data_IF_002779745363
#
_entry.id   IF_002779745363
#
_cell.length_a   1.000
_cell.length_b   1.000
_cell.length_c   1.000
_cell.angle_alpha   90.00
_cell.angle_beta   90.00
_cell.angle_gamma   90.00
#
_symmetry.space_group_name_H-M   'P 1'
#
loop_
_entity.id
_entity.type
_entity.pdbx_description
1 polymer ?
#
# COMPACT_ATOMS: atom_id res chain seq x y z
N UNK A 1 -11.44 2.61 -44.04
CA UNK A 1 -10.31 4.01 -44.29
C UNK A 1 -10.05 4.58 -43.40
N UNK A 2 -8.57 4.81 -43.14
CA UNK A 2 -7.67 5.90 -42.66
C UNK A 2 -8.01 7.46 -43.02
N UNK A 3 -8.43 8.45 -42.30
CA UNK A 3 -8.24 9.44 -43.15
C UNK A 3 -7.20 10.50 -42.99
N UNK A 4 -6.33 11.25 -43.62
CA UNK A 4 -5.38 11.47 -43.89
C UNK A 4 -4.78 12.23 -42.88
N UNK A 5 -5.22 12.43 -41.32
CA UNK A 5 -4.78 12.90 -40.29
C UNK A 5 -4.18 12.17 -39.09
N UNK A 6 -4.39 10.42 -39.28
CA UNK A 6 -4.57 9.58 -38.32
C UNK A 6 -3.47 8.51 -37.94
N UNK A 7 -2.56 8.42 -37.50
CA UNK A 7 -1.68 6.79 -37.41
C UNK A 7 -2.72 5.83 -36.66
N UNK A 8 -2.60 4.58 -37.09
CA UNK A 8 -3.06 3.19 -35.95
C UNK A 8 -2.01 2.71 -35.62
N UNK A 9 -1.87 2.47 -34.40
CA UNK A 9 -1.04 1.26 -34.00
C UNK A 9 -1.85 -0.03 -33.73
N UNK A 10 -1.49 -1.20 -33.97
CA UNK A 10 -2.23 -2.91 -33.16
C UNK A 10 -0.91 -2.98 -31.45
N UNK A 11 -2.00 -3.20 -31.08
CA UNK A 11 -1.52 -3.07 -29.73
C UNK A 11 -1.77 -4.72 -28.66
N UNK A 12 -1.04 -5.59 -28.39
CA UNK A 12 -0.65 -7.04 -27.96
C UNK A 12 -2.18 -7.50 -27.52
N UNK A 13 -2.60 -8.65 -28.16
CA UNK A 13 -3.89 -8.78 -28.06
C UNK A 13 -4.12 -9.07 -26.38
N UNK A 14 -3.46 -9.63 -25.70
CA UNK A 14 -3.11 -10.56 -24.44
C UNK A 14 -3.39 -9.42 -23.16
N UNK A 15 -3.01 -8.06 -23.90
CA UNK A 15 -2.52 -6.97 -23.13
C UNK A 15 -4.00 -6.14 -23.10
N UNK A 16 -4.71 -6.04 -24.36
CA UNK A 16 -5.84 -5.74 -24.43
C UNK A 16 -7.10 -6.30 -23.94
N UNK A 17 -6.72 -7.99 -23.79
CA UNK A 17 -8.00 -8.36 -22.66
C UNK A 17 -7.65 -8.27 -21.73
N UNK A 18 -6.46 -8.60 -21.31
CA UNK A 18 -6.28 -8.47 -19.45
C UNK A 18 -6.62 -7.36 -18.92
N UNK A 19 -6.43 -5.92 -20.13
CA UNK A 19 -7.09 -4.70 -19.25
C UNK A 19 -8.96 -4.46 -19.52
N UNK A 20 -9.75 -5.46 -19.87
CA UNK A 20 -10.86 -5.45 -20.48
C UNK A 20 -11.46 -4.04 -21.38
N UNK A 21 -9.88 -3.84 -22.04
CA UNK A 21 -10.53 -2.74 -23.59
C UNK A 21 -11.20 -3.34 -24.55
N UNK A 22 -12.48 -2.79 -24.86
CA UNK A 22 -13.09 -3.31 -26.20
C UNK A 22 -12.98 -2.03 -27.52
N UNK A 23 -13.93 -2.20 -27.85
CA UNK A 23 -14.19 -1.07 -29.32
C UNK A 23 -15.55 -0.21 -28.34
N UNK A 24 -14.77 1.35 -28.40
CA UNK A 24 -14.89 2.18 -27.25
C UNK A 24 -14.59 2.80 -26.42
N UNK A 25 -13.60 1.48 -25.90
CA UNK A 25 -12.61 2.01 -24.39
C UNK A 25 -11.92 3.24 -24.69
N UNK A 26 -12.10 4.78 -24.00
CA UNK A 26 -10.94 5.31 -23.90
C UNK A 26 -9.75 4.91 -23.32
N UNK A 27 -8.54 5.18 -23.62
CA UNK A 27 -7.01 5.41 -23.40
C UNK A 27 -6.56 6.55 -23.37
N UNK A 28 -5.45 7.27 -21.90
CA UNK A 28 -4.80 7.94 -22.10
C UNK A 28 -3.26 7.50 -23.00
N UNK A 29 -2.84 8.34 -23.45
CA UNK A 29 -1.55 8.53 -24.70
C UNK A 29 -0.58 9.67 -23.78
N UNK A 30 0.50 9.45 -23.50
CA UNK A 30 1.50 10.21 -23.02
C UNK A 30 2.78 10.33 -23.65
N UNK A 31 3.15 10.73 -24.27
CA UNK A 31 4.78 11.19 -24.91
C UNK A 31 5.82 11.45 -23.50
N UNK A 32 6.74 10.77 -23.51
CA UNK A 32 7.69 10.93 -22.28
C UNK A 32 8.62 11.45 -23.44
N UNK A 33 9.88 12.42 -22.23
CA UNK A 33 11.12 12.57 -22.52
C UNK A 33 11.93 11.97 -23.52
N UNK A 34 12.33 10.89 -23.05
CA UNK A 34 12.65 9.26 -23.11
C UNK A 34 12.32 8.74 -24.97
N UNK A 35 11.33 9.50 -25.31
CA UNK A 35 10.71 9.65 -27.17
C UNK A 35 10.18 8.29 -26.56
N UNK A 36 9.32 7.73 -25.49
CA UNK A 36 8.32 6.80 -24.99
C UNK A 36 6.79 6.98 -25.24
N UNK A 37 6.22 6.23 -25.39
CA UNK A 37 4.74 6.24 -25.65
C UNK A 37 3.84 5.42 -24.85
N UNK A 38 3.99 6.09 -23.51
CA UNK A 38 2.90 5.14 -21.99
C UNK A 38 1.47 5.13 -22.75
N UNK A 39 1.35 3.90 -22.76
CA UNK A 39 -0.78 3.93 -23.03
C UNK A 39 -1.53 3.16 -21.58
N UNK A 40 -2.26 4.26 -21.29
CA UNK A 40 -3.08 3.53 -20.28
C UNK A 40 -4.81 3.90 -20.43
N UNK A 41 -5.50 2.82 -19.97
CA UNK A 41 -6.82 2.61 -20.26
C UNK A 41 -7.17 3.86 -19.24
N UNK A 42 -8.38 4.87 -19.92
CA UNK A 42 -8.57 5.49 -18.81
C UNK A 42 -9.86 4.91 -17.75
N UNK A 43 -9.49 5.66 -16.64
CA UNK A 43 -10.08 4.78 -15.28
C UNK A 43 -9.25 4.21 -14.59
N UNK A 44 -8.16 3.44 -15.29
CA UNK A 44 -7.51 2.27 -14.82
C UNK A 44 -6.79 3.16 -13.69
N UNK A 45 -7.11 3.27 -12.25
CA UNK A 45 -6.49 3.67 -11.30
C UNK A 45 -5.66 1.71 -11.56
N UNK A 46 -4.12 2.08 -10.92
CA UNK A 46 -3.52 1.06 -10.58
C UNK A 46 -3.96 0.84 -9.00
N UNK A 47 -5.25 0.21 -9.20
CA UNK A 47 -5.39 -0.21 -7.86
C UNK A 47 -3.53 -0.94 -7.34
N UNK A 48 -3.16 -0.13 -6.27
CA UNK A 48 -2.00 -1.28 -5.54
C UNK A 48 -3.01 -1.74 -4.68
N UNK A 49 -2.92 -3.10 -5.39
CA UNK A 49 -3.26 -4.00 -4.31
C UNK A 49 -3.49 -4.10 -3.21
N UNK A 50 -4.46 -3.68 -2.55
CA UNK A 50 -4.59 -3.01 -0.74
C UNK A 50 -3.41 -4.26 0.12
N UNK A 51 -2.55 -4.19 -0.05
CA UNK A 51 -1.71 -5.38 0.64
C UNK A 51 -2.33 -5.46 2.67
N UNK A 52 -2.83 -6.58 2.75
CA UNK A 52 -3.26 -6.71 3.87
C UNK A 52 -2.63 -7.27 5.11
N UNK A 53 -1.73 -7.11 5.81
CA UNK A 53 -1.36 -7.93 7.44
C UNK A 53 -2.33 -8.20 8.08
N UNK A 54 -2.11 -9.50 8.79
CA UNK A 54 -3.13 -9.66 10.01
C UNK A 54 -1.73 -10.08 11.11
N UNK A 55 -1.44 -9.39 12.20
CA UNK A 55 -0.79 -9.63 12.81
C UNK A 55 -1.76 -10.08 13.80
N UNK A 56 -1.50 -11.62 14.54
CA UNK A 56 -2.07 -12.17 15.33
C UNK A 56 -1.21 -12.17 16.99
N UNK A 57 -2.26 -11.48 18.04
CA UNK A 57 -1.53 -10.94 18.92
C UNK A 57 -1.99 -11.92 20.23
N UNK A 58 -1.13 -12.37 21.21
CA UNK A 58 -1.65 -13.31 22.03
C UNK A 58 -1.01 -12.49 23.66
N UNK A 59 -1.23 -12.94 24.90
CA UNK A 59 -0.17 -11.83 26.03
C UNK A 59 0.67 -12.45 25.95
N UNK A 60 1.63 -14.11 25.63
CA UNK A 60 2.61 -13.93 25.73
C UNK A 60 3.88 -13.71 24.93
N UNK A 61 3.39 -12.36 23.90
CA UNK A 61 4.30 -11.76 23.10
C UNK A 61 4.01 -10.45 23.93
N UNK A 62 5.49 -10.14 23.71
CA UNK A 62 5.87 -8.55 24.32
C UNK A 62 5.42 -7.87 23.42
N UNK A 63 5.15 -6.26 23.88
CA UNK A 63 4.73 -4.98 22.83
C UNK A 63 6.48 -5.42 22.02
N UNK A 64 7.44 -5.38 22.37
CA UNK A 64 8.27 -5.17 21.74
C UNK A 64 8.11 -5.99 20.24
N UNK A 65 7.82 -7.33 20.76
CA UNK A 65 7.40 -8.26 19.56
C UNK A 65 6.26 -7.73 18.19
N UNK A 66 5.52 -7.49 19.18
CA UNK A 66 4.64 -6.54 18.43
C UNK A 66 4.76 -6.08 17.12
N UNK A 67 5.66 -4.74 18.05
CA UNK A 67 6.34 -3.66 17.24
C UNK A 67 7.26 -3.81 16.26
N UNK A 68 7.94 -5.21 16.29
CA UNK A 68 9.09 -5.61 15.23
C UNK A 68 7.69 -6.31 14.32
N UNK A 69 7.28 -6.74 14.39
CA UNK A 69 6.30 -7.47 13.32
C UNK A 69 5.71 -6.31 12.38
N UNK A 70 5.10 -5.08 13.45
CA UNK A 70 4.53 -4.09 12.83
C UNK A 70 5.57 -3.56 11.83
N UNK A 71 6.53 -3.08 12.07
CA UNK A 71 7.63 -2.53 11.49
C UNK A 71 7.91 -3.53 10.48
N UNK A 72 8.03 -4.53 10.20
CA UNK A 72 8.39 -5.53 9.02
C UNK A 72 7.36 -6.04 8.29
N UNK A 73 6.13 -5.28 8.38
CA UNK A 73 4.82 -5.24 7.91
C UNK A 73 4.39 -4.03 6.94
N UNK A 74 5.44 -2.59 7.99
CA UNK A 74 4.95 -1.78 7.17
C UNK A 74 6.24 -1.43 5.84
N UNK A 75 7.34 -2.21 6.24
CA UNK A 75 8.50 -2.08 5.07
C UNK A 75 8.36 -2.76 4.15
N UNK A 76 7.55 -4.06 4.59
CA UNK A 76 7.08 -5.05 3.10
C UNK A 76 6.26 -4.18 2.37
N UNK A 77 5.79 -3.15 3.03
CA UNK A 77 4.36 -2.27 1.82
C UNK A 77 3.47 -2.73 2.00
N UNK A 78 2.85 -3.14 3.35
CA UNK A 78 1.59 -3.19 3.29
C UNK A 78 0.70 -2.32 3.89
N UNK A 79 -0.34 -1.53 3.18
CA UNK A 79 -1.21 -0.63 3.30
C UNK A 79 -2.04 -0.83 4.47
N UNK A 80 -2.65 -1.98 4.98
CA UNK A 80 -2.92 -2.13 5.95
C UNK A 80 -3.01 -3.05 6.93
N UNK A 81 -2.41 -3.02 8.46
CA UNK A 81 -1.96 -3.71 9.37
C UNK A 81 -2.84 -3.98 9.87
N UNK A 82 -3.67 -4.98 10.46
CA UNK A 82 -4.44 -5.80 11.49
C UNK A 82 -3.74 -6.49 12.53
N UNK A 83 -3.92 -5.52 14.18
CA UNK A 83 -3.53 -6.54 14.71
C UNK A 83 -4.91 -7.06 15.77
N UNK A 84 -4.93 -8.71 15.82
CA UNK A 84 -5.73 -9.56 16.45
C UNK A 84 -5.57 -10.21 17.30
N UNK A 85 -6.61 -10.15 18.23
CA UNK A 85 -6.70 -11.08 19.09
C UNK A 85 -7.61 -11.94 19.20
N UNK A 86 -7.45 -13.60 19.29
CA UNK A 86 -8.80 -14.83 18.63
C UNK A 86 -9.32 -14.89 19.69
N UNK A 87 -9.11 -14.77 20.87
CA UNK A 87 -9.46 -15.12 22.27
C UNK A 87 -10.17 -13.94 23.33
N UNK A 88 -9.12 -13.10 23.21
CA UNK A 88 -9.38 -11.84 24.51
C UNK A 88 -9.20 -10.89 23.99
N UNK A 89 -9.65 -9.66 24.70
CA UNK A 89 -9.34 -8.27 24.44
C UNK A 89 -7.34 -8.03 24.16
N UNK A 90 -7.28 -7.51 23.58
CA UNK A 90 -5.69 -6.95 23.17
C UNK A 90 -5.76 -6.58 24.68
N UNK A 91 -4.15 -6.79 25.40
CA UNK A 91 -3.46 -6.47 26.39
C UNK A 91 -3.50 -4.46 26.33
N UNK A 92 -3.43 -4.08 27.69
CA UNK A 92 -3.70 -2.75 27.36
C UNK A 92 -2.06 -1.86 27.07
N UNK A 93 -1.09 -2.55 27.92
CA UNK A 93 0.31 -2.75 27.51
C UNK A 93 1.01 -2.74 25.97
N UNK A 94 0.06 -3.52 25.49
CA UNK A 94 0.71 -3.71 24.02
C UNK A 94 -0.11 -2.98 23.02
N UNK A 95 -1.42 -2.85 23.66
CA UNK A 95 -2.03 -1.93 22.87
C UNK A 95 -1.61 0.08 22.64
N UNK A 96 -1.35 0.04 24.03
CA UNK A 96 -0.63 1.47 24.11
C UNK A 96 0.88 1.85 23.23
N UNK A 97 1.69 0.85 23.56
CA UNK A 97 2.77 0.10 23.07
C UNK A 97 3.07 0.79 21.51
N UNK A 98 2.11 0.18 20.99
CA UNK A 98 2.01 -0.06 19.21
C UNK A 98 1.05 1.50 18.78
N UNK A 99 0.16 1.82 19.32
CA UNK A 99 -0.19 2.95 19.00
C UNK A 99 0.49 4.81 19.24
N UNK A 100 1.80 4.42 19.86
CA UNK A 100 2.56 5.48 20.77
C UNK A 100 4.13 5.66 19.37
N UNK A 101 3.94 3.98 18.75
CA UNK A 101 4.80 3.69 18.56
C UNK A 101 4.95 4.13 16.92
N UNK A 102 3.49 3.74 16.72
CA UNK A 102 2.96 4.12 15.24
C UNK A 102 3.09 5.52 15.07
N UNK A 103 2.20 6.72 15.97
CA UNK A 103 2.39 8.40 16.12
C UNK A 103 3.56 8.58 15.95
N UNK A 104 4.45 8.07 16.51
CA UNK A 104 5.83 8.74 16.64
C UNK A 104 6.92 8.37 15.85
N UNK A 105 6.83 7.24 15.42
CA UNK A 105 7.59 6.71 14.33
C UNK A 105 7.40 6.35 12.61
N UNK A 106 6.11 5.91 12.88
CA UNK A 106 5.56 5.36 11.34
C UNK A 106 4.68 6.45 10.81
N UNK A 107 5.65 7.07 9.84
CA UNK A 107 5.20 7.66 9.06
C UNK A 107 3.80 7.68 8.36
N UNK A 108 2.96 8.97 7.81
CA UNK A 108 1.70 8.18 6.87
C UNK A 108 1.16 7.00 7.54
N UNK A 109 0.75 6.67 8.81
CA UNK A 109 0.23 5.61 9.50
C UNK A 109 -0.59 6.53 10.09
N UNK A 110 -1.82 5.84 10.08
CA UNK A 110 -3.20 6.29 11.30
C UNK A 110 -3.81 4.94 11.84
N UNK A 111 -4.43 5.48 12.74
CA UNK A 111 -5.35 3.86 13.15
C UNK A 111 -6.66 4.66 12.76
N UNK A 112 -7.21 3.31 12.00
CA UNK A 112 -8.43 3.58 11.44
C UNK A 112 -9.28 2.94 12.63
N UNK A 113 -9.03 2.00 13.37
CA UNK A 113 -10.09 1.45 14.39
C UNK A 113 -9.31 0.51 15.50
N UNK A 114 -9.92 0.91 16.38
CA UNK A 114 -9.13 0.59 17.98
C UNK A 114 -10.59 0.31 18.35
N UNK A 115 -10.46 -1.50 18.39
CA UNK A 115 -12.10 -2.36 19.17
C UNK A 115 -10.86 -3.07 20.49
N UNK A 116 -11.81 -3.67 21.12
CA UNK A 116 -11.05 -4.54 22.41
C UNK A 116 -10.34 -5.45 22.01
N UNK A 117 -10.70 -6.17 20.29
CA UNK A 117 -9.93 -7.39 20.14
C UNK A 117 -9.16 -7.19 19.17
N UNK A 118 -8.99 -5.91 18.09
CA UNK A 118 -8.57 -5.50 17.48
C UNK A 118 -7.89 -4.01 16.93
N UNK A 119 -7.35 -4.07 16.39
CA UNK A 119 -6.37 -2.35 16.39
C UNK A 119 -6.38 -2.73 14.69
N UNK A 120 -6.77 -1.78 13.89
CA UNK A 120 -6.46 -1.78 12.12
C UNK A 120 -5.58 -0.31 12.43
N UNK A 121 -4.37 -0.38 11.64
CA UNK A 121 -3.79 0.60 11.12
C UNK A 121 -3.80 0.84 9.24
N UNK A 122 -3.48 2.07 9.02
CA UNK A 122 -3.39 1.83 7.32
C UNK A 122 -2.67 3.13 7.03
N UNK A 123 -1.67 2.58 6.53
CA UNK A 123 -1.04 3.09 5.73
C UNK A 123 -0.75 3.58 4.48
N UNK A 124 -1.47 5.09 4.73
CA UNK A 124 -1.60 6.49 3.41
C UNK A 124 -0.66 6.57 2.33
N UNK A 125 0.64 6.48 3.12
CA UNK A 125 2.18 6.96 2.26
C UNK A 125 2.70 5.65 1.84
N UNK A 126 2.35 5.57 0.74
CA UNK A 126 2.85 4.10 -0.06
C UNK A 126 4.23 4.31 -0.07
N UNK A 127 5.29 2.92 0.57
CA UNK A 127 6.94 3.67 0.82
C UNK A 127 7.31 3.76 -0.54
N UNK A 128 6.38 3.79 -1.81
CA UNK A 128 7.08 4.32 -3.37
C UNK A 128 7.41 5.65 -3.34
N UNK A 129 6.66 6.70 -2.45
CA UNK A 129 6.58 8.13 -2.49
C UNK A 129 8.19 8.47 -1.25
N UNK A 130 8.39 7.48 -0.52
CA UNK A 130 9.23 8.24 0.78
C UNK A 130 10.97 7.26 0.34
N UNK A 131 11.74 7.34 -0.47
CA UNK A 131 12.95 7.14 -0.68
C UNK A 131 13.33 6.09 0.86
N UNK A 132 13.23 4.70 0.74
CA UNK A 132 13.89 3.58 2.01
C UNK A 132 15.10 4.17 3.00
N UNK A 133 15.79 5.06 2.06
CA UNK A 133 17.28 5.61 2.68
C UNK A 133 16.80 7.29 4.04
N UNK A 134 15.38 7.43 3.40
CA UNK A 134 14.78 8.49 4.53
C UNK A 134 14.45 8.19 5.14
N UNK A 135 13.78 7.29 5.35
CA UNK A 135 12.81 7.01 6.52
C UNK A 135 13.69 6.06 7.65
N UNK A 136 14.97 5.02 7.10
CA UNK A 136 15.93 4.52 7.63
C UNK A 136 16.88 5.32 8.14
N UNK A 137 17.25 6.49 7.64
CA UNK A 137 18.05 7.75 8.35
C UNK A 137 17.80 8.25 9.46
N UNK A 138 16.43 8.62 9.54
CA UNK A 138 15.16 9.06 10.75
C UNK A 138 15.39 8.20 11.92
N UNK A 139 15.03 6.92 11.56
CA UNK A 139 14.56 5.94 12.36
C UNK A 139 16.53 5.44 13.23
N UNK A 140 17.55 5.77 12.65
CA UNK A 140 19.23 5.81 12.84
C UNK A 140 19.34 7.15 13.39
N UNK A 141 18.63 7.87 14.20
CA UNK A 141 19.53 8.96 15.04
C UNK A 141 18.83 8.86 16.59
N UNK A 142 19.68 7.66 17.02
CA UNK A 142 19.14 7.65 18.36
C UNK A 142 20.91 7.36 18.47
#
# INVERSE_FOLDING_TARGET
MVGGSTYTVSLPKDWVVGMGLGRGSTVTIVRRDDFTLCIQPKGARFEEKTRKAILTVSDDLTPESIIRRLVAAYLLGYNIIQLRNQEKRIDTAQRYAVKDFTRKKLVGTEILSDLPRELTLQVLLSYAELSVKDALRRMSII
#
